data_IF_502598155812
#
_entry.id   IF_502598155812
#
_cell.length_a   1.000
_cell.length_b   1.000
_cell.length_c   1.000
_cell.angle_alpha   90.00
_cell.angle_beta   90.00
_cell.angle_gamma   90.00
#
_symmetry.space_group_name_H-M   'P 1'
#
loop_
_entity.id
_entity.type
_entity.pdbx_description
1 polymer ?
#
# COMPACT_ATOMS: atom_id res chain seq x y z
N UNK A 1 -4.28 -5.50 25.28
CA UNK A 1 -3.13 -4.78 23.58
C UNK A 1 -4.02 -3.14 23.86
N UNK A 2 -3.15 -2.67 23.15
CA UNK A 2 -3.12 -1.06 22.85
C UNK A 2 -4.03 -0.79 21.74
N UNK A 3 -5.38 -0.47 21.77
CA UNK A 3 -6.56 -0.14 21.45
C UNK A 3 -6.37 0.82 20.42
N UNK A 4 -5.44 0.72 18.90
CA UNK A 4 -4.40 1.58 17.92
C UNK A 4 -6.21 2.13 17.22
N UNK A 5 -6.19 3.52 16.91
CA UNK A 5 -7.60 3.84 16.45
C UNK A 5 -7.86 2.94 15.24
N UNK A 6 -9.24 3.01 15.32
CA UNK A 6 -9.50 2.72 13.85
C UNK A 6 -9.79 3.75 12.70
N UNK A 7 -9.87 5.35 13.11
CA UNK A 7 -9.78 6.49 12.33
C UNK A 7 -8.47 6.39 11.52
N UNK A 8 -7.28 5.96 12.39
CA UNK A 8 -5.74 6.02 12.33
C UNK A 8 -5.58 4.90 11.00
N UNK A 9 -6.30 4.07 10.81
CA UNK A 9 -5.93 2.83 10.04
C UNK A 9 -6.40 2.90 8.55
N UNK A 10 -7.93 3.66 8.74
CA UNK A 10 -8.84 4.12 7.66
C UNK A 10 -7.94 5.29 7.02
N UNK A 11 -7.54 6.50 7.70
CA UNK A 11 -6.79 7.58 7.24
C UNK A 11 -5.43 6.94 6.30
N UNK A 12 -4.78 5.98 7.26
CA UNK A 12 -3.87 5.04 6.21
C UNK A 12 -3.95 4.88 5.25
N UNK A 13 -4.59 4.38 5.35
CA UNK A 13 -5.22 3.31 3.73
C UNK A 13 -5.08 4.22 2.91
N UNK A 14 -6.46 5.56 3.36
CA UNK A 14 -6.88 6.24 2.20
C UNK A 14 -5.45 7.15 1.67
N UNK A 15 -4.33 7.53 2.46
CA UNK A 15 -3.14 8.55 2.35
C UNK A 15 -2.10 7.52 1.22
N UNK A 16 -2.30 6.21 1.60
CA UNK A 16 -1.43 5.42 0.97
C UNK A 16 -1.94 5.08 -0.54
N UNK A 17 -3.60 5.01 -0.41
CA UNK A 17 -3.86 4.64 -1.66
C UNK A 17 -3.58 6.16 -2.69
N UNK A 18 -3.88 7.44 -2.34
CA UNK A 18 -3.41 8.68 -3.04
C UNK A 18 -1.84 8.41 -3.33
N UNK A 19 -0.86 8.48 -2.52
CA UNK A 19 0.31 8.48 -2.69
C UNK A 19 0.56 6.99 -3.71
N UNK A 20 0.07 6.15 -3.82
CA UNK A 20 0.27 4.99 -4.77
C UNK A 20 -0.19 5.21 -5.91
N UNK A 21 -1.40 5.47 -6.11
CA UNK A 21 -1.74 6.13 -7.88
C UNK A 21 -1.10 7.28 -8.18
N UNK A 22 -0.92 8.22 -7.60
CA UNK A 22 -0.30 9.27 -7.84
C UNK A 22 1.56 8.60 -8.43
N UNK A 23 2.12 8.27 -7.94
CA UNK A 23 3.38 6.84 -8.07
C UNK A 23 3.29 6.51 -9.40
N UNK A 24 2.17 5.68 -9.71
CA UNK A 24 2.28 4.50 -10.85
C UNK A 24 1.96 6.05 -11.65
N UNK A 25 1.09 6.72 -11.68
CA UNK A 25 0.75 7.74 -12.92
C UNK A 25 2.06 8.82 -13.40
N UNK A 26 2.86 9.09 -12.03
CA UNK A 26 4.28 9.73 -12.45
C UNK A 26 5.23 8.83 -12.74
N UNK A 27 5.37 7.78 -12.19
CA UNK A 27 6.29 6.88 -13.34
C UNK A 27 6.24 6.50 -14.63
N UNK A 28 4.54 6.04 -15.38
CA UNK A 28 4.63 5.57 -16.29
C UNK A 28 4.49 7.03 -16.79
N UNK A 29 3.87 8.50 -16.77
CA UNK A 29 4.64 9.62 -17.53
C UNK A 29 5.93 9.77 -17.90
N UNK A 30 6.47 9.64 -16.86
CA UNK A 30 8.11 9.70 -16.99
C UNK A 30 9.22 8.94 -18.06
N UNK A 31 8.93 7.50 -17.97
CA UNK A 31 9.11 6.22 -19.25
C UNK A 31 8.42 6.66 -19.80
N UNK A 32 6.96 6.99 -20.23
CA UNK A 32 6.05 6.97 -21.38
C UNK A 32 6.85 8.37 -22.27
N UNK A 33 6.90 9.22 -21.65
CA UNK A 33 7.13 10.79 -22.23
C UNK A 33 5.70 11.52 -22.46
N UNK A 34 4.85 10.30 -22.10
CA UNK A 34 3.65 10.94 -22.21
C UNK A 34 2.63 10.99 -21.16
N UNK A 35 1.99 12.45 -20.56
CA UNK A 35 1.08 12.29 -19.32
C UNK A 35 -0.57 11.72 -19.73
N UNK A 36 -0.80 11.53 -21.00
CA UNK A 36 -2.08 10.82 -21.26
C UNK A 36 -1.71 9.14 -21.21
N UNK A 37 -0.86 8.85 -21.51
CA UNK A 37 -0.29 7.18 -21.25
C UNK A 37 -0.23 6.58 -19.70
N UNK A 38 0.35 7.86 -18.84
CA UNK A 38 0.58 7.54 -17.67
C UNK A 38 -0.71 7.84 -16.75
N UNK A 39 -1.77 8.93 -17.49
CA UNK A 39 -3.48 8.73 -16.88
C UNK A 39 -3.71 7.66 -17.01
N UNK A 40 -3.83 6.94 -17.87
CA UNK A 40 -4.59 5.58 -18.79
C UNK A 40 -3.66 4.32 -17.97
N UNK A 41 -2.56 4.13 -17.43
CA UNK A 41 -1.89 3.21 -16.79
C UNK A 41 -2.26 3.56 -15.73
N UNK A 42 -2.21 4.61 -15.04
CA UNK A 42 -2.60 4.75 -13.49
C UNK A 42 -3.97 4.79 -12.99
N UNK A 43 -4.84 5.04 -13.72
CA UNK A 43 -6.52 4.51 -13.83
C UNK A 43 -6.35 3.72 -14.03
N UNK A 44 -6.18 3.02 -15.07
CA UNK A 44 -6.47 0.91 -15.08
C UNK A 44 -5.81 0.48 -14.53
N UNK A 45 -4.89 0.67 -13.83
CA UNK A 45 -4.24 0.28 -12.49
C UNK A 45 -5.40 -0.30 -11.29
N UNK A 46 -5.87 1.15 -10.88
CA UNK A 46 -6.76 0.98 -10.06
C UNK A 46 -8.08 -0.05 -9.89
N UNK A 47 -8.09 0.30 -11.41
CA UNK A 47 -9.65 -0.44 -11.79
C UNK A 47 -9.38 -1.98 -11.41
N UNK A 48 -8.12 -2.20 -12.59
CA UNK A 48 -7.50 -3.59 -12.06
C UNK A 48 -7.41 -4.30 -11.06
N UNK A 49 -6.51 -3.39 -10.32
CA UNK A 49 -5.91 -4.62 -8.90
C UNK A 49 -7.39 -4.47 -8.09
N UNK A 50 -8.75 -3.59 -8.18
CA UNK A 50 -9.65 -3.68 -7.62
C UNK A 50 -10.49 -4.82 -7.81
N UNK A 51 -10.36 -5.28 -8.73
CA UNK A 51 -10.91 -6.50 -9.62
C UNK A 51 -10.58 -7.67 -9.19
N UNK A 52 -8.96 -7.54 -9.79
CA UNK A 52 -8.34 -8.95 -9.56
C UNK A 52 -8.06 -9.28 -8.60
N UNK A 53 -7.98 -8.18 -7.07
CA UNK A 53 -7.92 -8.17 -5.60
C UNK A 53 -9.00 -9.17 -5.34
N UNK A 54 -10.82 -8.68 -5.69
CA UNK A 54 -11.80 -9.89 -5.25
C UNK A 54 -11.34 -11.06 -5.76
N UNK A 55 -11.49 -11.12 -7.11
CA UNK A 55 -11.10 -12.40 -7.84
C UNK A 55 -10.54 -13.55 -7.00
N UNK A 56 -9.18 -12.85 -7.11
CA UNK A 56 -8.18 -13.53 -5.84
C UNK A 56 -8.66 -13.96 -4.83
N UNK A 57 -8.86 -13.06 -3.92
CA UNK A 57 -9.80 -13.29 -2.56
C UNK A 57 -10.54 -14.63 -2.72
N UNK A 58 -11.73 -14.32 -3.89
CA UNK A 58 -12.68 -15.68 -4.30
C UNK A 58 -12.26 -16.79 -4.68
N UNK A 59 -11.12 -16.81 -5.17
CA UNK A 59 -10.35 -18.20 -5.80
C UNK A 59 -9.93 -18.54 -4.02
N UNK A 60 -9.11 -18.28 -3.34
CA UNK A 60 -8.87 -18.41 -1.98
C UNK A 60 -9.88 -18.76 -0.77
N UNK A 61 -11.36 -18.60 -1.07
CA UNK A 61 -12.33 -18.62 -0.57
C UNK A 61 -12.49 -20.38 -0.62
N UNK A 62 -12.12 -21.15 -2.04
CA UNK A 62 -12.21 -22.21 -2.47
C UNK A 62 -10.92 -22.69 -2.12
N UNK A 63 -9.75 -22.81 -1.55
CA UNK A 63 -8.74 -23.38 -1.45
C UNK A 63 -8.70 -23.70 0.63
N UNK A 64 -8.76 -25.09 0.59
CA UNK A 64 -8.69 -25.20 2.15
C UNK A 64 -7.64 -25.57 2.68
N UNK A 65 -6.99 -24.28 3.16
CA UNK A 65 -5.33 -24.38 4.31
C UNK A 65 -5.75 -24.44 5.26
N UNK A 66 -5.46 -25.44 5.80
CA UNK A 66 -5.49 -25.58 7.67
C UNK A 66 -5.11 -24.39 8.31
N UNK A 67 -3.77 -24.24 7.63
CA UNK A 67 -2.62 -23.60 8.88
C UNK A 67 -3.20 -21.52 8.40
N UNK A 68 -3.07 -21.09 8.93
CA UNK A 68 -3.57 -19.63 9.10
C UNK A 68 -2.52 -18.77 8.54
N UNK A 69 -1.54 -18.71 8.99
CA UNK A 69 -0.32 -18.27 8.62
C UNK A 69 0.53 -18.85 7.35
N UNK A 70 0.34 -20.10 6.88
CA UNK A 70 1.04 -20.45 5.73
C UNK A 70 -0.32 -19.62 4.71
N UNK A 71 -1.37 -19.63 4.77
CA UNK A 71 -2.51 -19.28 4.09
C UNK A 71 -2.33 -17.64 3.70
N UNK A 72 -1.52 -16.92 4.49
CA UNK A 72 -1.20 -15.25 4.81
C UNK A 72 0.03 -15.07 3.92
N UNK A 73 0.72 -15.91 4.53
CA UNK A 73 1.89 -15.93 3.76
C UNK A 73 1.92 -16.16 2.07
N UNK A 74 1.29 -17.27 1.18
CA UNK A 74 0.95 -17.32 -0.14
C UNK A 74 -0.06 -16.49 -0.68
N UNK A 75 -0.85 -16.44 -0.08
CA UNK A 75 -1.67 -14.71 -0.42
C UNK A 75 -1.06 -13.90 -0.42
N UNK A 76 -0.21 -13.41 0.21
CA UNK A 76 0.50 -12.12 -0.16
C UNK A 76 1.95 -12.28 -1.16
N UNK A 77 2.57 -13.62 -0.95
CA UNK A 77 3.25 -13.22 -2.40
C UNK A 77 2.06 -13.32 -3.78
N UNK A 78 1.14 -14.66 -3.68
CA UNK A 78 0.34 -14.66 -5.36
C UNK A 78 0.07 -13.42 -5.36
N UNK A 79 -0.75 -12.17 -4.33
CA UNK A 79 -0.73 -10.80 -4.52
C UNK A 79 0.23 -10.12 -5.52
N UNK A 80 1.22 -10.61 -4.62
CA UNK A 80 2.83 -9.34 -5.02
C UNK A 80 3.16 -10.08 -7.04
N UNK A 81 3.07 -10.84 -7.01
CA UNK A 81 2.81 -11.39 -8.61
C UNK A 81 1.89 -11.55 -9.53
N UNK A 82 1.17 -11.38 -9.11
CA UNK A 82 -0.67 -10.99 -10.13
C UNK A 82 -0.44 -9.22 -10.19
N UNK A 83 -0.02 -8.92 -9.06
CA UNK A 83 0.09 -6.93 -9.35
C UNK A 83 0.92 -6.64 -10.17
N UNK A 84 2.19 -7.40 -10.03
CA UNK A 84 3.22 -6.74 -10.74
C UNK A 84 3.10 -7.12 -12.13
N UNK A 85 2.49 -8.31 -12.92
CA UNK A 85 2.25 -8.68 -14.40
C UNK A 85 1.32 -7.81 -14.67
N UNK A 86 -0.04 -7.64 -14.25
CA UNK A 86 -0.97 -6.88 -14.37
C UNK A 86 -0.69 -5.42 -14.25
N UNK A 87 0.50 -4.59 -14.12
CA UNK A 87 0.94 -3.54 -14.10
C UNK A 87 1.79 -3.80 -15.34
N UNK A 88 2.75 -4.60 -15.09
CA UNK A 88 3.65 -4.54 -16.74
C UNK A 88 2.76 -5.00 -18.10
N UNK A 89 1.77 -5.66 -17.94
CA UNK A 89 0.68 -5.81 -19.34
C UNK A 89 -0.16 -4.95 -19.27
N UNK A 90 -0.30 -4.23 -18.75
CA UNK A 90 -1.47 -3.17 -18.91
C UNK A 90 -0.37 -1.46 -19.55
N UNK A 91 0.38 -1.47 -18.70
CA UNK A 91 1.54 -0.47 -19.12
C UNK A 91 2.02 -0.74 -20.90
N UNK A 92 2.42 -2.52 -20.78
CA UNK A 92 2.46 -2.85 -22.49
C UNK A 92 1.68 -2.20 -23.48
N UNK A 93 -0.16 -2.87 -22.71
CA UNK A 93 -0.76 -3.28 -23.96
C UNK A 93 -1.25 -1.41 -24.16
N UNK A 94 -1.09 -0.27 -23.22
CA UNK A 94 -1.72 1.22 -23.23
C UNK A 94 -0.23 1.74 -23.86
N UNK A 95 0.95 1.08 -23.45
CA UNK A 95 1.89 1.97 -23.96
C UNK A 95 2.14 1.70 -25.60
N UNK A 96 1.84 0.75 -26.06
CA UNK A 96 2.26 -0.38 -27.20
C UNK A 96 3.83 -0.64 -27.31
N UNK A 97 4.73 -0.99 -26.02
CA UNK A 97 5.90 -1.19 -26.21
C UNK A 97 6.25 -2.03 -24.83
N UNK A 98 6.81 -3.22 -25.01
CA UNK A 98 6.86 -4.34 -24.00
C UNK A 98 8.05 -3.39 -23.10
N UNK A 99 8.79 -3.00 -23.78
CA UNK A 99 10.28 -2.34 -22.67
C UNK A 99 9.74 -1.52 -21.51
N UNK A 100 8.35 -0.11 -22.51
CA UNK A 100 8.01 0.58 -21.42
C UNK A 100 7.42 -0.10 -19.95
N UNK A 101 6.55 -1.30 -20.54
CA UNK A 101 5.63 -2.05 -19.54
C UNK A 101 6.37 -2.13 -18.19
N UNK A 102 8.01 -3.09 -18.90
CA UNK A 102 8.55 -3.88 -17.72
C UNK A 102 9.57 -2.86 -17.03
N UNK A 103 9.69 -1.63 -17.86
CA UNK A 103 9.94 -0.27 -16.93
C UNK A 103 9.14 0.12 -16.06
N UNK A 104 7.85 0.21 -16.34
CA UNK A 104 6.93 0.87 -15.22
C UNK A 104 7.02 -0.18 -14.28
N UNK A 105 6.39 -1.62 -14.24
CA UNK A 105 6.46 -2.68 -13.39
C UNK A 105 7.34 -2.89 -12.70
N UNK A 106 8.99 -2.80 -13.05
CA UNK A 106 9.89 -2.81 -11.85
C UNK A 106 9.93 -1.44 -11.25
N UNK A 107 10.02 -0.38 -11.70
CA UNK A 107 9.80 0.63 -10.96
C UNK A 107 8.76 0.81 -10.13
N UNK A 108 7.78 0.13 -10.30
CA UNK A 108 6.28 0.78 -9.17
C UNK A 108 7.02 -0.51 -7.87
N UNK A 109 7.46 -1.48 -8.19
CA UNK A 109 7.29 -2.26 -7.23
C UNK A 109 8.73 -1.45 -6.42
N UNK A 110 10.10 -1.05 -6.67
CA UNK A 110 11.01 -0.43 -6.05
C UNK A 110 10.67 0.69 -5.42
N UNK A 111 9.67 1.99 -6.36
CA UNK A 111 9.29 2.93 -5.87
C UNK A 111 8.20 2.77 -4.11
N UNK A 112 7.23 2.47 -4.63
CA UNK A 112 6.22 1.72 -3.75
C UNK A 112 6.92 0.78 -2.63
N UNK A 113 7.95 0.20 -2.76
CA UNK A 113 8.62 -0.18 -1.08
C UNK A 113 9.57 1.19 -0.59
N UNK A 114 9.89 1.61 -1.13
CA UNK A 114 10.67 3.09 -0.87
C UNK A 114 9.69 4.35 -0.30
N UNK A 115 8.46 4.54 -1.48
CA UNK A 115 7.59 5.44 -0.32
C UNK A 115 6.54 4.93 0.98
N UNK A 116 6.39 3.61 1.00
CA UNK A 116 5.99 2.87 1.84
C UNK A 116 6.39 2.75 3.10
N UNK A 117 7.52 2.84 3.11
CA UNK A 117 8.72 3.26 4.44
C UNK A 117 8.36 4.67 4.47
N UNK A 118 8.64 5.26 4.20
CA UNK A 118 8.70 6.65 3.77
C UNK A 118 7.58 7.41 4.62
N UNK A 119 5.92 6.77 4.05
CA UNK A 119 4.94 6.46 4.60
C UNK A 119 4.34 6.36 5.79
N UNK A 120 4.87 5.31 6.32
CA UNK A 120 5.17 5.10 7.63
C UNK A 120 6.07 5.53 8.62
N UNK A 121 6.83 6.16 8.20
CA UNK A 121 8.23 6.86 9.24
C UNK A 121 7.46 8.03 9.25
N UNK A 122 6.37 9.01 8.48
CA UNK A 122 5.81 10.21 8.59
C UNK A 122 4.53 9.88 9.55
N UNK A 123 3.92 9.22 9.59
CA UNK A 123 3.05 8.43 10.16
C UNK A 123 2.93 8.74 11.51
N UNK A 124 4.68 7.89 11.97
CA UNK A 124 4.81 7.78 13.19
C UNK A 124 5.59 8.60 13.84
N UNK A 125 5.34 9.58 12.90
CA UNK A 125 5.61 11.10 13.81
C UNK A 125 3.95 11.82 13.92
N UNK A 126 3.42 11.09 13.36
CA UNK A 126 1.49 12.14 13.46
C UNK A 126 1.03 11.64 14.53
N UNK A 127 0.72 12.14 15.07
CA UNK A 127 -0.62 11.87 16.49
C UNK A 127 -1.35 11.67 16.44
N UNK A 128 -2.37 12.10 15.54
CA UNK A 128 -3.19 11.58 15.27
C UNK A 128 -4.09 9.99 15.09
N UNK A 129 -4.70 10.05 16.16
CA UNK A 129 -5.56 8.97 16.36
C UNK A 129 -4.87 8.54 17.49
N UNK A 130 -4.08 8.47 18.67
CA UNK A 130 -3.16 8.57 19.52
C UNK A 130 -3.66 8.85 20.60
N UNK A 131 -5.22 8.92 21.34
CA UNK A 131 -5.45 9.77 22.29
C UNK A 131 -4.84 9.22 23.52
N UNK A 132 -4.87 7.47 23.70
CA UNK A 132 -4.25 7.12 24.86
C UNK A 132 -2.90 7.75 24.38
N UNK A 133 -2.14 7.81 24.19
CA UNK A 133 -0.39 7.94 24.02
C UNK A 133 -0.80 9.49 24.60
N UNK A 134 -0.85 10.35 24.04
CA UNK A 134 -0.95 11.90 24.33
C UNK A 134 -1.44 11.61 26.00
N UNK A 135 -2.79 11.22 26.27
CA UNK A 135 -3.62 11.19 27.84
C UNK A 135 -1.83 10.75 28.71
N UNK A 136 -1.80 9.12 28.05
CA UNK A 136 -0.54 8.77 29.05
C UNK A 136 0.60 9.71 29.25
N UNK A 137 1.17 10.21 28.26
CA UNK A 137 2.11 11.64 28.33
C UNK A 137 1.66 12.79 29.41
N UNK A 138 0.48 13.16 29.01
CA UNK A 138 -0.15 14.12 29.86
C UNK A 138 -0.22 13.88 31.23
N UNK A 139 -0.88 12.69 32.14
CA UNK A 139 -0.71 11.41 33.26
C UNK A 139 0.35 11.73 34.18
N UNK A 140 1.19 11.41 33.28
CA UNK A 140 3.22 11.28 33.50
C UNK A 140 3.86 12.29 34.09
N UNK A 141 3.12 13.99 33.24
CA UNK A 141 3.79 14.68 33.33
C UNK A 141 2.77 15.67 34.79
N UNK A 142 1.88 15.33 35.07
CA UNK A 142 0.95 15.82 36.43
C UNK A 142 1.10 14.86 37.44
N UNK A 143 1.61 13.90 37.55
CA UNK A 143 1.89 13.20 38.93
C UNK A 143 3.61 13.03 39.19
N UNK A 144 4.03 13.96 39.56
CA UNK A 144 5.53 13.46 40.04
C UNK A 144 5.29 12.11 40.80
N UNK A 145 6.83 11.43 40.00
CA UNK A 145 6.81 10.00 40.62
C UNK A 145 6.82 10.23 42.07
N UNK A 146 5.84 9.26 42.74
CA UNK A 146 5.76 9.16 44.10
C UNK A 146 6.85 7.42 44.10
N UNK A 147 8.37 7.68 43.95
CA UNK A 147 8.94 6.73 44.24
C UNK A 147 9.07 6.58 45.60
N UNK A 148 8.09 5.57 45.64
CA UNK A 148 8.26 5.04 47.21
C UNK A 148 9.40 4.08 47.00
N UNK A 149 10.54 3.86 47.85
CA UNK A 149 11.43 3.48 48.76
C UNK A 149 10.84 2.22 49.43
#
# INVERSE_FOLDING_TARGET
MRKVSYKRHIAKTVTWRVVGTIDTFLLSWLISGNPLIGLKIGFSEMVTKMILYYVHERVWLRINITSSHRRHLIKSITWRFIGTIDTMLLSWFISGNPIIGLKVGLAEVLTKMFLYYFHERVWYKINFGLDKRNRARKWKKILPSTDTK
#
